data_IF_748349952018
#
_entry.id   IF_748349952018
#
_cell.length_a   1.000
_cell.length_b   1.000
_cell.length_c   1.000
_cell.angle_alpha   90.00
_cell.angle_beta   90.00
_cell.angle_gamma   90.00
#
_symmetry.space_group_name_H-M   'P 1'
#
loop_
_entity.id
_entity.type
_entity.pdbx_description
1 polymer ?
#
# COMPACT_ATOMS: atom_id res chain seq x y z
N UNK A 1 9.34 -12.44 16.97
CA UNK A 1 8.66 -12.32 15.60
C UNK A 1 8.85 -13.96 15.29
N UNK A 2 9.64 -14.44 15.23
CA UNK A 2 10.21 -16.04 14.73
C UNK A 2 8.87 -17.10 14.71
N UNK A 3 8.30 -16.55 15.81
CA UNK A 3 7.48 -17.79 16.01
C UNK A 3 5.76 -17.32 15.57
N UNK A 4 5.68 -15.81 15.27
CA UNK A 4 4.44 -15.77 14.74
C UNK A 4 4.78 -16.26 13.07
N UNK A 5 5.42 -16.66 12.58
CA UNK A 5 4.96 -17.26 10.97
C UNK A 5 3.98 -16.58 10.21
N UNK A 6 3.34 -16.83 9.95
CA UNK A 6 2.41 -16.17 8.85
C UNK A 6 1.13 -15.65 8.97
N UNK A 7 1.44 -15.36 10.52
CA UNK A 7 0.48 -14.18 11.36
C UNK A 7 1.03 -12.64 11.01
N UNK A 8 1.99 -12.63 10.49
CA UNK A 8 2.22 -11.30 9.80
C UNK A 8 1.71 -10.61 9.16
N UNK A 9 1.08 -9.33 8.99
CA UNK A 9 0.58 -8.38 8.27
C UNK A 9 1.13 -7.26 7.93
N UNK A 10 0.80 -6.27 7.37
CA UNK A 10 1.87 -4.66 7.24
C UNK A 10 0.62 -4.02 7.41
N UNK A 11 0.85 -2.32 7.96
CA UNK A 11 0.32 -1.36 8.27
C UNK A 11 1.27 -0.28 8.23
N UNK A 12 0.63 0.68 7.69
CA UNK A 12 1.86 2.34 7.38
C UNK A 12 1.68 2.72 9.39
N UNK A 13 0.49 3.05 10.05
CA UNK A 13 0.39 3.64 11.15
C UNK A 13 0.09 4.31 10.72
N UNK A 14 0.26 5.94 11.04
CA UNK A 14 -0.56 7.38 11.30
C UNK A 14 0.09 8.65 10.41
N UNK A 15 1.58 7.94 10.05
CA UNK A 15 2.23 9.58 9.34
C UNK A 15 2.32 9.36 7.67
N UNK A 16 1.81 8.22 7.02
CA UNK A 16 1.76 7.90 5.48
C UNK A 16 1.01 6.92 5.13
N UNK A 17 0.64 6.58 4.21
CA UNK A 17 -0.46 5.68 2.97
C UNK A 17 0.31 4.38 2.36
N UNK A 18 1.33 5.02 1.94
CA UNK A 18 2.14 4.36 0.87
C UNK A 18 2.54 2.86 1.43
N UNK A 19 1.64 1.94 0.92
CA UNK A 19 1.77 0.48 1.48
C UNK A 19 2.85 -0.05 0.66
N UNK A 20 3.22 0.38 -1.01
CA UNK A 20 4.14 -0.30 -1.39
C UNK A 20 5.80 0.14 -0.52
N UNK A 21 5.60 1.25 -0.28
CA UNK A 21 6.72 1.82 1.18
C UNK A 21 7.14 0.83 2.01
N UNK A 22 6.08 0.88 2.44
CA UNK A 22 6.36 0.14 3.99
C UNK A 22 6.37 -1.20 3.43
N UNK A 23 5.79 -2.74 2.53
CA UNK A 23 6.26 -3.46 1.88
C UNK A 23 7.76 -3.97 1.47
N UNK A 24 7.95 -2.94 0.88
CA UNK A 24 10.04 -2.59 0.69
C UNK A 24 10.57 -2.38 2.09
N UNK A 25 10.63 -1.93 3.04
CA UNK A 25 11.39 -1.32 3.93
C UNK A 25 10.90 -2.33 5.08
N UNK A 26 10.16 -3.64 4.87
CA UNK A 26 9.42 -4.43 5.90
C UNK A 26 10.68 -5.84 4.95
N UNK A 27 10.38 -5.51 3.68
CA UNK A 27 11.62 -6.50 2.91
C UNK A 27 13.12 -6.56 3.33
N UNK A 28 13.38 -5.58 3.36
CA UNK A 28 15.02 -5.07 3.43
C UNK A 28 14.98 -5.27 5.00
N UNK A 29 14.30 -4.95 5.92
CA UNK A 29 14.72 -5.12 7.42
C UNK A 29 14.79 -6.67 7.29
N UNK A 30 13.55 -7.17 6.99
CA UNK A 30 14.24 -9.11 6.59
C UNK A 30 15.36 -9.55 6.29
N UNK A 31 15.96 -8.97 5.14
CA UNK A 31 16.94 -9.38 4.51
C UNK A 31 17.87 -9.32 5.75
N UNK A 32 18.43 -7.59 6.30
CA UNK A 32 18.86 -7.48 7.40
C UNK A 32 19.13 -7.98 8.39
N UNK A 33 17.64 -8.93 9.13
CA UNK A 33 17.44 -9.82 10.05
C UNK A 33 17.61 -11.62 9.73
N UNK A 34 18.52 -11.51 8.50
CA UNK A 34 18.60 -13.46 8.26
C UNK A 34 18.45 -13.43 6.90
N UNK A 35 17.31 -13.05 6.37
CA UNK A 35 16.82 -13.28 4.96
C UNK A 35 15.24 -13.34 4.70
N UNK A 36 15.28 -12.77 4.10
CA UNK A 36 13.60 -12.47 3.09
C UNK A 36 13.25 -12.54 2.11
N UNK A 37 12.44 -13.87 1.59
CA UNK A 37 12.51 -13.64 0.21
C UNK A 37 10.69 -12.45 -0.40
N UNK A 38 11.31 -12.34 -1.91
CA UNK A 38 10.57 -11.77 -2.15
C UNK A 38 8.46 -11.77 -1.90
N UNK A 39 8.48 -13.29 -2.21
CA UNK A 39 7.10 -13.39 -2.20
C UNK A 39 6.76 -13.74 -0.71
N UNK A 40 7.33 -14.07 0.33
CA UNK A 40 7.30 -13.61 1.70
C UNK A 40 6.58 -12.63 2.16
N UNK A 41 7.53 -11.09 1.39
CA UNK A 41 7.30 -9.90 1.88
C UNK A 41 5.98 -9.77 1.14
N UNK A 42 5.53 -9.72 -0.21
CA UNK A 42 3.94 -9.81 -0.58
C UNK A 42 3.31 -10.22 0.22
N UNK A 43 3.80 -11.74 0.24
CA UNK A 43 2.49 -12.27 1.47
C UNK A 43 2.47 -11.22 2.29
N UNK A 44 2.84 -11.08 3.35
CA UNK A 44 2.61 -10.60 4.46
C UNK A 44 1.74 -8.90 3.99
N UNK A 45 2.07 -8.36 2.75
CA UNK A 45 1.15 -7.29 1.92
C UNK A 45 -0.13 -7.48 2.05
N UNK A 46 -0.45 -8.96 1.50
CA UNK A 46 -1.73 -9.48 0.67
C UNK A 46 -2.14 -10.05 2.72
N UNK A 47 -1.70 -10.21 2.93
CA UNK A 47 -2.69 -11.03 4.67
C UNK A 47 -3.27 -9.93 5.06
N UNK A 48 -3.43 -8.55 4.95
CA UNK A 48 -4.64 -7.81 5.62
C UNK A 48 -6.13 -8.34 4.84
N UNK A 49 -5.71 -8.90 3.72
CA UNK A 49 -7.38 -9.41 3.09
C UNK A 49 -7.47 -10.57 4.20
N UNK A 50 -6.51 -11.65 4.38
CA UNK A 50 -6.90 -12.69 5.14
C UNK A 50 -7.56 -12.19 6.48
N UNK A 51 -7.03 -11.41 6.89
CA UNK A 51 -7.41 -10.97 8.37
C UNK A 51 -8.66 -10.06 8.29
N UNK A 52 -9.09 -9.38 7.53
CA UNK A 52 -10.47 -8.99 7.24
C UNK A 52 -11.35 -9.80 7.08
N UNK A 53 -10.79 -10.76 5.92
CA UNK A 53 -11.92 -11.79 5.96
C UNK A 53 -12.76 -12.75 6.83
N UNK A 54 -11.40 -12.96 7.53
CA UNK A 54 -11.46 -14.35 8.64
C UNK A 54 -12.42 -13.17 9.93
N UNK A 55 -12.70 -11.73 10.35
CA UNK A 55 -12.78 -11.57 11.43
C UNK A 55 -13.98 -10.78 10.68
N UNK A 56 -14.62 -11.14 9.58
CA UNK A 56 -15.82 -10.48 8.93
C UNK A 56 -16.30 -8.45 8.98
N UNK A 57 -14.60 -8.25 8.53
CA UNK A 57 -14.73 -6.79 8.31
C UNK A 57 -15.21 -6.62 7.28
N UNK A 58 -16.01 -5.40 6.37
CA UNK A 58 -16.42 -5.15 5.38
C UNK A 58 -15.40 -4.39 4.69
N UNK A 59 -15.55 -4.22 3.37
CA UNK A 59 -14.96 -3.10 2.77
C UNK A 59 -13.55 -3.67 1.54
N UNK A 60 -13.08 -5.00 1.71
CA UNK A 60 -12.87 -6.27 1.10
C UNK A 60 -13.36 -6.53 0.15
N UNK A 61 -13.26 -6.66 -0.71
CA UNK A 61 -13.79 -7.60 -2.37
C UNK A 61 -13.38 -7.80 -3.21
N UNK A 62 -13.95 -8.58 -4.66
CA UNK A 62 -13.48 -8.99 -5.48
C UNK A 62 -13.67 -7.43 -6.98
N UNK A 63 -14.21 -6.31 -6.34
CA UNK A 63 -14.43 -5.27 -6.91
C UNK A 63 -13.49 -4.31 -6.39
N UNK A 64 -12.08 -4.36 -5.46
CA UNK A 64 -11.25 -3.53 -5.47
C UNK A 64 -10.25 -3.67 -6.61
N UNK A 65 -9.76 -2.89 -7.03
CA UNK A 65 -8.55 -3.04 -8.16
C UNK A 65 -7.70 -2.06 -7.71
N UNK A 66 -6.59 -2.04 -7.93
CA UNK A 66 -5.22 -0.93 -8.49
C UNK A 66 -4.76 -1.03 -9.93
N UNK A 67 -4.91 0.17 -10.63
CA UNK A 67 -4.38 -0.26 -11.95
C UNK A 67 -2.48 0.64 -12.27
N UNK A 68 -1.85 -0.17 -12.53
CA UNK A 68 -0.92 0.12 -11.91
C UNK A 68 -0.06 0.95 -13.68
N UNK A 69 0.11 1.71 -13.64
CA UNK A 69 1.37 2.35 -14.80
C UNK A 69 2.59 2.04 -14.96
N UNK A 70 3.21 0.82 -14.94
CA UNK A 70 4.58 0.35 -14.62
C UNK A 70 5.12 -0.77 -16.50
N UNK A 71 6.41 0.86 -16.24
CA UNK A 71 7.03 0.00 -17.77
C UNK A 71 7.86 -0.92 -17.04
N UNK A 72 8.42 -2.23 -16.83
CA UNK A 72 9.39 -2.81 -15.84
C UNK A 72 10.50 -2.78 -17.13
N UNK A 73 11.91 -2.69 -16.58
CA UNK A 73 13.24 -3.04 -17.44
C UNK A 73 13.02 -4.22 -17.85
N UNK A 74 12.76 -5.33 -17.80
CA UNK A 74 13.14 -6.54 -17.40
C UNK A 74 11.90 -7.00 -17.72
N UNK A 75 11.74 -8.50 -18.15
CA UNK A 75 10.84 -9.32 -18.45
C UNK A 75 9.57 -9.22 -17.09
N UNK A 76 8.02 -9.15 -17.76
CA UNK A 76 7.32 -9.16 -16.46
C UNK A 76 6.58 -10.60 -16.32
N UNK A 77 6.34 -11.34 -15.38
CA UNK A 77 5.64 -12.39 -15.34
C UNK A 77 5.23 -12.49 -13.84
N UNK A 78 3.98 -14.22 -13.66
CA UNK A 78 4.25 -14.38 -11.99
C UNK A 78 5.31 -15.08 -11.95
N UNK A 79 5.92 -15.25 -12.11
CA UNK A 79 7.47 -16.07 -11.35
C UNK A 79 8.49 -14.42 -10.89
N UNK A 80 7.92 -13.64 -11.35
CA UNK A 80 8.66 -12.38 -10.79
C UNK A 80 7.88 -11.00 -10.02
N UNK A 81 7.07 -11.14 -10.11
CA UNK A 81 5.63 -10.29 -9.97
C UNK A 81 6.13 -9.74 -8.49
N UNK A 82 6.44 -10.40 -7.38
CA UNK A 82 6.77 -9.89 -6.05
C UNK A 82 8.35 -9.41 -5.99
N UNK A 83 9.31 -10.05 -6.70
CA UNK A 83 10.68 -9.00 -6.71
C UNK A 83 9.81 -7.51 -7.65
N UNK A 84 9.15 -8.01 -8.47
CA UNK A 84 8.85 -6.42 -9.34
C UNK A 84 8.15 -5.26 -8.21
N UNK A 85 7.31 -6.10 -7.51
CA UNK A 85 6.36 -5.06 -6.41
C UNK A 85 7.54 -4.46 -5.34
N UNK A 86 8.61 -5.60 -5.01
CA UNK A 86 9.34 -4.88 -3.90
C UNK A 86 10.58 -4.16 -4.43
N UNK A 87 10.94 -4.13 -5.68
CA UNK A 87 12.03 -3.26 -6.24
C UNK A 87 11.92 -2.32 -7.03
N UNK A 88 10.85 -2.48 -8.12
CA UNK A 88 10.82 -2.05 -8.93
C UNK A 88 9.27 -0.92 -8.75
N UNK A 89 8.17 -1.07 -8.10
CA UNK A 89 6.67 -0.28 -7.86
C UNK A 89 7.05 0.25 -6.61
N UNK A 90 6.57 1.75 -7.01
CA UNK A 90 6.23 2.76 -5.77
C UNK A 90 4.78 3.70 -5.97
N UNK A 91 4.54 4.01 -5.60
CA UNK A 91 2.80 4.68 -5.45
C UNK A 91 2.91 5.75 -6.72
N UNK A 92 3.73 6.34 -7.42
CA UNK A 92 3.70 7.09 -8.45
C UNK A 92 2.88 6.27 -9.65
N UNK A 93 3.37 4.63 -9.73
CA UNK A 93 2.75 4.05 -10.66
C UNK A 93 0.95 3.64 -10.50
N UNK A 94 0.95 3.98 -9.30
CA UNK A 94 -0.68 3.59 -9.27
C UNK A 94 -1.37 4.73 -9.89
N UNK A 95 -2.29 4.34 -11.24
CA UNK A 95 -2.96 5.15 -12.15
C UNK A 95 -4.27 5.43 -12.13
N UNK A 96 -5.06 4.56 -11.92
CA UNK A 96 -6.34 4.48 -11.13
C UNK A 96 -6.45 3.46 -10.05
N UNK A 97 -7.45 3.19 -9.27
CA UNK A 97 -8.50 3.17 -8.25
C UNK A 97 -9.61 2.73 -8.21
N UNK A 98 -10.10 1.80 -7.77
CA UNK A 98 -11.17 1.47 -8.17
C UNK A 98 -11.89 0.62 -6.46
N UNK A 99 -12.59 1.25 -6.06
CA UNK A 99 -12.75 0.76 -4.51
C UNK A 99 -14.48 0.52 -4.59
N UNK A 100 -14.94 -1.08 -4.11
CA UNK A 100 -16.20 -1.30 -4.21
C UNK A 100 -16.81 -0.69 -5.19
N UNK A 101 -16.41 -1.52 -6.48
CA UNK A 101 -16.72 -1.11 -7.61
C UNK A 101 -17.14 0.66 -8.25
N UNK A 102 -16.25 1.27 -7.25
CA UNK A 102 -16.26 2.72 -7.59
C UNK A 102 -15.06 3.37 -8.23
N UNK A 103 -14.71 4.08 -9.16
CA UNK A 103 -13.46 4.64 -9.56
C UNK A 103 -13.14 5.97 -8.38
N UNK A 104 -12.29 5.25 -7.96
CA UNK A 104 -12.03 7.06 -7.02
C UNK A 104 -10.59 7.34 -7.21
N UNK A 105 -9.88 6.55 -7.91
CA UNK A 105 -8.67 7.70 -8.78
C UNK A 105 -8.80 7.22 -10.32
N UNK A 106 -8.72 8.20 -11.19
CA UNK A 106 -8.56 8.40 -12.51
C UNK A 106 -7.37 9.03 -12.86
N UNK A 107 -6.40 8.28 -13.79
CA UNK A 107 -5.08 9.16 -13.93
C UNK A 107 -4.92 10.15 -13.40
N UNK A 108 -4.51 9.12 -11.90
CA UNK A 108 -3.40 10.04 -11.20
C UNK A 108 -4.58 11.31 -10.04
N UNK A 109 -5.54 11.04 -10.74
CA UNK A 109 -6.40 12.60 -9.85
C UNK A 109 -7.78 11.61 -9.33
N UNK A 110 -7.99 12.82 -7.83
CA UNK A 110 -8.98 11.88 -7.19
C UNK A 110 -10.16 12.32 -7.76
N UNK A 111 -11.22 11.39 -7.63
CA UNK A 111 -12.56 11.76 -7.67
C UNK A 111 -13.34 11.78 -6.97
N UNK A 112 -12.86 11.99 -5.69
CA UNK A 112 -14.04 11.90 -4.41
C UNK A 112 -14.01 13.20 -3.66
N UNK A 113 -12.68 13.78 -4.20
CA UNK A 113 -12.31 14.97 -3.15
C UNK A 113 -11.41 16.38 -3.70
N UNK A 114 -11.58 17.38 -3.99
CA UNK A 114 -10.69 18.45 -4.12
C UNK A 114 -9.77 18.33 -3.62
N UNK A 115 -8.31 18.42 -4.21
CA UNK A 115 -7.18 18.09 -3.62
C UNK A 115 -6.42 19.50 -3.20
N UNK A 116 -6.73 20.23 -4.14
CA UNK A 116 -6.28 21.74 -3.39
C UNK A 116 -7.27 21.95 -1.93
N UNK A 117 -8.39 21.85 -2.11
CA UNK A 117 -9.14 22.09 -0.47
C UNK A 117 -8.65 21.39 0.37
N UNK A 118 -8.15 20.15 -0.02
CA UNK A 118 -7.80 19.36 0.86
C UNK A 118 -6.63 19.40 1.74
N UNK A 119 -5.85 20.00 1.12
CA UNK A 119 -4.81 20.49 1.31
C UNK A 119 -4.72 21.80 1.85
N UNK A 120 -5.54 22.81 1.33
CA UNK A 120 -5.28 24.09 2.09
C UNK A 120 -6.00 23.58 3.30
N UNK A 121 -7.04 23.31 3.90
CA UNK A 121 -7.38 22.75 5.48
C UNK A 121 -6.66 22.21 5.80
N UNK A 122 -5.80 21.09 5.16
CA UNK A 122 -4.82 20.43 6.58
C UNK A 122 -3.40 21.32 6.74
N UNK A 123 -3.38 22.20 6.12
CA UNK A 123 -2.60 23.75 6.47
C UNK A 123 -2.80 24.40 7.59
N UNK A 124 -4.10 24.80 7.23
CA UNK A 124 -5.09 25.84 8.44
C UNK A 124 -4.87 24.74 9.85
N UNK A 125 -5.10 23.58 10.00
CA UNK A 125 -5.31 22.49 10.75
C UNK A 125 -4.12 22.38 11.74
N UNK A 126 -3.01 22.31 10.76
CA UNK A 126 -1.34 22.22 11.30
C UNK A 126 -1.30 23.35 11.87
N UNK A 127 -1.17 24.62 11.51
CA UNK A 127 -1.44 25.48 12.16
C UNK A 127 -1.72 26.03 13.46
N UNK A 128 -3.21 25.45 13.30
CA UNK A 128 -4.06 25.60 14.71
C UNK A 128 -3.37 24.32 15.49
N UNK A 129 -2.90 23.44 15.50
CA UNK A 129 -2.14 22.83 16.03
C UNK A 129 -0.86 23.45 17.29
N UNK A 130 0.24 23.64 16.09
CA UNK A 130 1.10 24.33 16.08
C UNK A 130 0.87 25.37 17.41
N UNK A 131 -0.15 26.80 17.17
CA UNK A 131 -0.36 27.51 17.95
C UNK A 131 -0.73 27.12 19.33
N UNK A 132 -0.71 25.67 19.88
CA UNK A 132 -0.98 25.33 20.78
C UNK A 132 -0.26 24.09 21.84
N UNK A 133 0.91 23.77 21.02
CA UNK A 133 2.04 23.46 21.48
C UNK A 133 2.93 24.48 21.82
#
# INVERSE_FOLDING_TARGET
>A
AADLGDRVLLGTDGMHGDMLASARAAYHAGCAAGGMAPAAAYGRLRRAHDYLSQNGFAGDGPNNLVVLDYRPPTPFGPDNWAAHVLYGLNSSHVESVVSQGRLVVEKRRMKTVDEDAVVAAARQEALRLWRRL
#
